data_IF_491874708762
#
_entry.id   IF_491874708762
#
_cell.length_a   1.000
_cell.length_b   1.000
_cell.length_c   1.000
_cell.angle_alpha   90.00
_cell.angle_beta   90.00
_cell.angle_gamma   90.00
#
_symmetry.space_group_name_H-M   'P 1'
#
loop_
_entity.id
_entity.type
_entity.pdbx_description
1 polymer ?
#
# COMPACT_ATOMS: atom_id res chain seq x y z
N UNK A 1 -22.73 -13.78 18.55
CA UNK A 1 -21.23 -13.46 17.99
C UNK A 1 -20.77 -13.28 16.95
N UNK A 2 -21.54 -14.07 15.93
CA UNK A 2 -21.06 -14.25 14.66
C UNK A 2 -21.00 -13.00 13.99
N UNK A 3 -22.70 -12.52 13.88
CA UNK A 3 -22.77 -11.07 13.53
C UNK A 3 -22.00 -9.78 14.05
N UNK A 4 -21.04 -9.68 15.07
CA UNK A 4 -20.56 -8.69 15.58
C UNK A 4 -19.03 -9.00 14.90
N UNK A 5 -18.36 -10.42 14.65
CA UNK A 5 -17.26 -10.67 13.64
C UNK A 5 -17.57 -10.63 12.24
N UNK A 6 -18.82 -10.69 11.50
CA UNK A 6 -19.31 -9.88 10.28
C UNK A 6 -19.34 -8.67 9.75
N UNK A 7 -19.69 -7.82 10.92
CA UNK A 7 -19.81 -6.22 11.38
C UNK A 7 -18.21 -6.00 11.62
N UNK A 8 -17.17 -6.84 11.75
CA UNK A 8 -15.68 -6.34 11.98
C UNK A 8 -14.72 -6.66 10.92
N UNK A 9 -15.31 -7.87 10.13
CA UNK A 9 -15.04 -8.45 8.52
C UNK A 9 -14.70 -6.87 7.79
N UNK A 10 -14.61 -5.86 7.80
CA UNK A 10 -14.56 -4.71 6.66
C UNK A 10 -14.43 -5.21 5.50
N UNK A 11 -15.32 -5.04 4.98
CA UNK A 11 -15.74 -5.85 3.76
C UNK A 11 -14.89 -5.50 2.72
N UNK A 12 -13.76 -4.30 2.71
CA UNK A 12 -12.90 -3.12 2.22
C UNK A 12 -11.68 -4.42 2.47
N UNK A 13 -11.24 -4.75 3.57
CA UNK A 13 -10.12 -5.82 4.10
C UNK A 13 -10.26 -6.93 3.20
N UNK A 14 -11.32 -7.34 2.77
CA UNK A 14 -11.33 -9.05 2.26
C UNK A 14 -11.47 -8.48 0.64
N UNK A 15 -12.15 -7.64 0.37
CA UNK A 15 -11.91 -7.17 -1.31
C UNK A 15 -9.83 -6.93 -1.37
N UNK A 16 -9.16 -5.83 -0.05
CA UNK A 16 -8.37 -5.71 -0.94
C UNK A 16 -7.41 -7.35 -0.59
N UNK A 17 -7.74 -7.97 0.20
CA UNK A 17 -7.36 -9.57 0.44
C UNK A 17 -7.48 -10.29 -0.95
N UNK A 18 -8.64 -9.98 -1.73
CA UNK A 18 -8.55 -10.76 -2.49
C UNK A 18 -8.28 -10.28 -4.03
N UNK A 19 -7.67 -8.94 -4.13
CA UNK A 19 -7.13 -8.30 -5.10
C UNK A 19 -5.31 -8.69 -5.29
N UNK A 20 -4.71 -8.58 -3.81
CA UNK A 20 -3.79 -8.91 -3.83
C UNK A 20 -3.60 -10.27 -3.60
N UNK A 21 -3.99 -11.54 -3.69
CA UNK A 21 -3.82 -13.44 -3.92
C UNK A 21 -4.33 -13.57 -4.94
N UNK A 22 -5.05 -12.69 -6.12
CA UNK A 22 -5.26 -12.73 -7.47
C UNK A 22 -4.32 -12.17 -7.93
N UNK A 23 -4.17 -10.64 -7.65
CA UNK A 23 -2.76 -10.31 -8.45
C UNK A 23 -0.95 -11.03 -8.37
N UNK A 24 -1.03 -11.80 -7.44
CA UNK A 24 -0.20 -13.07 -6.95
C UNK A 24 0.34 -14.23 -7.02
N UNK A 25 -1.05 -14.78 -7.11
CA UNK A 25 -1.05 -16.39 -7.51
C UNK A 25 -1.59 -16.10 -8.59
N UNK A 26 -2.52 -15.36 -9.56
CA UNK A 26 -2.42 -16.03 -11.32
C UNK A 26 -1.33 -16.06 -11.87
N UNK A 27 -0.34 -14.83 -11.89
CA UNK A 27 0.58 -14.93 -12.83
C UNK A 27 1.76 -16.35 -12.17
N UNK A 28 2.15 -16.48 -10.79
CA UNK A 28 2.56 -17.77 -10.68
C UNK A 28 1.97 -18.91 -11.20
N UNK A 29 0.34 -19.44 -11.27
CA UNK A 29 0.23 -20.34 -11.80
C UNK A 29 0.70 -20.57 -13.26
N UNK A 30 0.12 -19.58 -13.99
CA UNK A 30 0.35 -19.25 -15.37
C UNK A 30 1.75 -19.48 -15.92
N UNK A 31 2.70 -18.78 -15.35
CA UNK A 31 3.94 -19.26 -15.59
C UNK A 31 4.68 -20.69 -15.38
N UNK A 32 4.10 -20.76 -14.09
CA UNK A 32 4.26 -22.43 -13.63
C UNK A 32 4.09 -23.34 -15.13
N UNK A 33 2.74 -23.35 -15.10
CA UNK A 33 2.06 -24.26 -16.65
C UNK A 33 3.07 -24.50 -17.57
N UNK A 34 3.72 -22.84 -18.43
CA UNK A 34 4.43 -22.59 -19.15
C UNK A 34 5.88 -22.99 -18.59
N UNK A 35 6.16 -23.46 -17.46
CA UNK A 35 7.69 -24.46 -17.43
C UNK A 35 8.98 -22.64 -16.96
N UNK A 36 7.87 -21.67 -16.74
CA UNK A 36 8.97 -20.41 -16.80
C UNK A 36 8.44 -20.05 -15.35
N UNK A 37 8.82 -20.73 -13.77
CA UNK A 37 8.09 -20.16 -12.46
C UNK A 37 8.94 -19.13 -12.29
N UNK A 38 10.16 -18.85 -12.26
CA UNK A 38 11.01 -17.74 -12.11
C UNK A 38 10.26 -16.29 -12.33
N UNK A 39 9.35 -16.65 -13.53
CA UNK A 39 9.12 -15.28 -14.16
C UNK A 39 8.04 -15.06 -13.48
N UNK A 40 7.02 -15.84 -13.35
CA UNK A 40 5.94 -15.59 -12.85
C UNK A 40 5.89 -15.19 -10.80
N UNK A 41 6.99 -15.74 -10.51
CA UNK A 41 7.51 -14.91 -9.19
C UNK A 41 7.83 -13.76 -9.28
N UNK A 42 8.69 -13.50 -10.35
CA UNK A 42 9.29 -12.09 -10.23
C UNK A 42 8.28 -11.38 -10.11
N UNK A 43 6.71 -11.50 -11.40
CA UNK A 43 5.85 -10.69 -11.90
C UNK A 43 5.46 -10.51 -10.33
N UNK A 44 4.96 -11.93 -9.55
CA UNK A 44 4.18 -11.81 -8.68
C UNK A 44 4.99 -10.62 -6.99
N UNK A 45 6.20 -10.69 -7.07
CA UNK A 45 6.75 -9.88 -6.20
C UNK A 45 6.32 -8.80 -6.75
N UNK A 46 6.63 -7.83 -7.80
CA UNK A 46 6.37 -6.33 -8.53
C UNK A 46 5.05 -6.17 -7.87
N UNK A 47 3.76 -7.30 -8.54
CA UNK A 47 2.32 -6.85 -7.62
C UNK A 47 2.68 -6.77 -6.22
N UNK A 48 2.79 -7.87 -5.61
CA UNK A 48 2.86 -7.55 -3.79
C UNK A 48 3.68 -6.19 -3.78
N UNK A 49 4.61 -5.93 -3.81
CA UNK A 49 5.65 -4.84 -3.46
C UNK A 49 4.57 -3.65 -3.79
N UNK A 50 3.92 -3.40 -4.87
CA UNK A 50 3.18 -2.08 -5.52
C UNK A 50 1.83 -1.86 -4.40
N UNK A 51 0.92 -3.48 -4.01
CA UNK A 51 -0.17 -3.46 -3.14
C UNK A 51 -0.03 -2.40 -2.13
N UNK A 52 1.08 -1.61 -1.47
CA UNK A 52 0.48 -0.83 -0.50
C UNK A 52 0.07 0.49 -0.91
N UNK A 53 0.72 1.42 -1.41
CA UNK A 53 0.73 2.47 -2.49
C UNK A 53 -1.34 2.57 -2.69
N UNK A 54 -1.94 1.17 -2.78
CA UNK A 54 -3.27 0.98 -3.49
C UNK A 54 -3.87 2.06 -2.20
N UNK A 55 -4.02 2.65 -2.07
CA UNK A 55 -4.87 3.74 -0.71
C UNK A 55 -6.29 4.36 -1.40
N UNK A 56 -6.74 3.81 -0.70
CA UNK A 56 -8.47 4.25 -1.52
C UNK A 56 -8.50 5.84 -1.65
N UNK A 57 -8.86 6.29 -3.14
CA UNK A 57 -9.11 7.62 -3.16
C UNK A 57 -9.44 7.88 -4.90
N UNK A 58 -9.46 9.13 -5.11
CA UNK A 58 -9.96 9.27 -6.73
C UNK A 58 -9.55 8.59 -7.69
N UNK A 59 -10.34 8.08 -8.81
CA UNK A 59 -9.60 7.42 -9.75
C UNK A 59 -8.11 7.44 -10.10
N UNK A 60 -7.92 9.19 -10.58
CA UNK A 60 -7.06 8.95 -11.00
C UNK A 60 -5.32 9.70 -9.61
N UNK A 61 -6.10 9.85 -8.68
CA UNK A 61 -4.63 10.04 -7.83
C UNK A 61 -4.51 8.04 -7.54
N UNK A 62 -5.74 7.31 -7.42
CA UNK A 62 -5.27 6.07 -7.06
C UNK A 62 -4.69 4.85 -8.52
N UNK A 63 -4.45 5.58 -9.64
CA UNK A 63 -3.59 5.12 -10.78
C UNK A 63 -2.37 6.05 -10.35
N UNK A 64 -2.22 7.28 -10.15
CA UNK A 64 -1.20 7.60 -9.96
C UNK A 64 -0.16 7.30 -9.02
N UNK A 65 -0.43 6.69 -7.70
CA UNK A 65 -0.04 6.28 -6.70
C UNK A 65 0.35 4.76 -6.99
N UNK A 66 -0.50 4.10 -7.77
CA UNK A 66 0.10 2.47 -7.99
C UNK A 66 1.21 2.82 -8.87
N UNK A 67 1.04 3.79 -10.11
CA UNK A 67 2.13 3.86 -10.90
C UNK A 67 3.79 4.66 -10.31
N UNK A 68 3.36 5.10 -9.67
CA UNK A 68 4.90 5.84 -8.92
C UNK A 68 5.45 4.53 -8.03
N UNK A 69 4.84 4.18 -7.56
CA UNK A 69 5.00 3.06 -6.63
C UNK A 69 5.78 1.71 -7.48
N UNK A 70 5.32 1.23 -8.50
CA UNK A 70 6.06 0.37 -9.42
C UNK A 70 6.56 0.58 -10.10
N UNK A 71 7.05 2.02 -10.71
CA UNK A 71 8.11 2.75 -11.25
C UNK A 71 9.74 3.10 -10.06
N UNK A 72 9.05 3.33 -8.53
CA UNK A 72 10.35 3.18 -7.57
C UNK A 72 10.55 1.79 -7.67
N UNK A 73 9.74 0.80 -7.29
CA UNK A 73 9.95 -0.70 -6.91
C UNK A 73 10.82 -1.44 -8.15
N UNK A 74 10.22 -0.73 -9.27
CA UNK A 74 11.19 -1.53 -10.12
C UNK A 74 13.05 -1.09 -9.96
N UNK A 75 12.73 0.57 -9.99
CA UNK A 75 13.66 1.41 -10.47
C UNK A 75 14.50 0.97 -9.27
N UNK A 76 14.53 0.95 -7.76
CA UNK A 76 15.09 1.01 -6.67
C UNK A 76 16.04 -0.69 -6.82
N UNK A 77 15.25 -1.36 -7.32
CA UNK A 77 15.71 -2.90 -7.79
C UNK A 77 16.72 -2.70 -8.92
N UNK A 78 16.43 -2.11 -10.14
CA UNK A 78 17.42 -1.93 -10.78
C UNK A 78 18.88 -1.37 -10.61
N UNK A 79 18.65 0.26 -10.10
CA UNK A 79 19.88 0.47 -9.52
C UNK A 79 20.60 -0.13 -8.30
N UNK A 80 20.13 -1.14 -7.34
CA UNK A 80 21.03 -2.19 -6.50
C UNK A 80 21.52 -2.69 -7.15
N UNK A 81 21.04 -3.60 -8.41
CA UNK A 81 21.54 -4.85 -8.52
C UNK A 81 23.17 -3.85 -10.05
N UNK A 82 22.02 -2.73 -10.32
CA UNK A 82 23.23 -2.03 -11.12
C UNK A 82 24.91 -2.01 -10.47
N UNK A 83 24.26 -1.11 -9.21
CA UNK A 83 25.46 -0.94 -8.92
C UNK A 83 26.09 -1.91 -7.63
N UNK A 84 25.35 -2.77 -7.29
CA UNK A 84 25.93 -4.35 -6.34
C UNK A 84 27.73 -4.58 -6.62
N UNK A 85 27.90 -4.71 -8.17
CA UNK A 85 29.41 -5.29 -8.66
C UNK A 85 30.62 -3.90 -8.16
N UNK A 86 30.29 -3.01 -7.84
CA UNK A 86 31.43 -2.25 -7.65
C UNK A 86 30.96 -1.88 -6.51
N UNK A 87 31.91 -1.97 -4.87
CA UNK A 87 31.80 -1.90 -3.90
C UNK A 87 32.47 -0.54 -3.16
N UNK A 88 33.38 -0.17 -3.97
CA UNK A 88 33.15 1.66 -3.32
C UNK A 88 32.36 2.32 -3.60
N UNK A 89 31.81 2.01 -4.60
CA UNK A 89 30.52 3.03 -4.97
C UNK A 89 29.06 2.67 -4.48
N UNK A 90 28.84 1.24 -4.27
CA UNK A 90 27.42 0.66 -3.01
C UNK A 90 27.53 0.80 -1.92
N UNK A 91 28.09 1.14 -1.39
CA UNK A 91 28.02 1.51 0.24
C UNK A 91 27.21 3.39 0.34
N UNK A 92 28.02 4.20 -0.45
CA UNK A 92 27.36 5.65 0.02
C UNK A 92 26.38 5.41 -1.20
N UNK A 93 26.19 5.13 -1.91
CA UNK A 93 25.05 4.87 -2.85
C UNK A 93 23.75 4.45 -2.24
N UNK A 94 24.21 3.13 -1.88
CA UNK A 94 22.72 3.15 -1.02
C UNK A 94 22.53 3.25 0.50
N UNK A 95 23.31 3.93 0.86
CA UNK A 95 22.95 4.97 2.05
C UNK A 95 21.98 5.73 1.78
N UNK A 96 22.38 6.46 0.29
CA UNK A 96 21.67 8.09 -0.45
C UNK A 96 20.19 7.10 -0.73
N UNK A 97 20.14 6.09 -1.23
CA UNK A 97 19.28 5.65 -1.84
C UNK A 97 17.66 5.52 -0.80
N UNK A 98 18.56 4.43 0.53
CA UNK A 98 17.96 4.65 1.27
C UNK A 98 16.75 5.88 2.17
N UNK A 99 17.94 6.83 2.12
CA UNK A 99 18.14 8.09 2.87
C UNK A 99 16.76 8.90 1.24
N UNK A 100 16.87 9.19 0.39
CA UNK A 100 16.13 9.55 -0.55
C UNK A 100 14.61 9.15 -0.38
N UNK A 101 14.46 7.52 -0.68
CA UNK A 101 13.23 6.59 0.17
C UNK A 101 12.56 7.08 1.04
N UNK A 102 13.60 7.17 2.06
CA UNK A 102 13.15 7.53 3.77
C UNK A 102 12.28 8.89 3.71
N UNK A 103 12.90 9.89 2.98
CA UNK A 103 12.47 11.24 2.56
C UNK A 103 11.19 11.19 2.17
N UNK A 104 10.90 10.67 1.06
CA UNK A 104 9.67 10.62 0.25
C UNK A 104 8.37 10.59 1.41
N UNK A 105 8.77 9.69 2.53
CA UNK A 105 7.67 9.50 3.77
C UNK A 105 7.02 10.73 4.03
N UNK A 106 8.06 11.74 4.03
CA UNK A 106 7.07 13.06 4.87
C UNK A 106 6.13 13.43 3.71
N UNK A 107 5.73 13.46 3.01
CA UNK A 107 5.18 14.18 2.40
C UNK A 107 3.67 13.29 2.62
N UNK A 108 3.18 12.42 3.20
CA UNK A 108 2.46 12.20 3.63
C UNK A 108 1.74 10.62 3.99
N UNK A 109 0.35 10.17 3.87
CA UNK A 109 0.75 8.97 4.29
C UNK A 109 0.62 8.05 2.82
N UNK A 110 0.32 8.33 1.67
CA UNK A 110 0.57 7.88 0.27
C UNK A 110 2.24 7.74 0.34
N UNK A 111 2.56 9.35 0.34
CA UNK A 111 4.53 8.77 0.09
C UNK A 111 4.72 7.55 1.21
N UNK A 112 4.54 7.71 2.08
CA UNK A 112 4.38 6.44 3.17
C UNK A 112 4.44 5.29 2.88
N UNK A 113 3.62 4.91 2.04
CA UNK A 113 3.64 3.32 1.54
C UNK A 113 3.97 3.30 0.57
N UNK A 114 4.35 4.27 -0.87
CA UNK A 114 5.43 4.12 -1.67
C UNK A 114 6.81 3.84 -1.55
N UNK A 115 6.90 4.57 -0.24
CA UNK A 115 8.91 4.80 0.41
C UNK A 115 8.75 3.50 1.31
N UNK A 116 7.39 3.09 1.69
CA UNK A 116 7.88 1.57 2.47
C UNK A 116 8.37 0.56 0.87
N UNK A 117 7.36 0.56 0.07
CA UNK A 117 7.63 -0.28 -1.21
C UNK A 117 8.68 -0.46 -1.70
N UNK A 118 9.57 1.36 -1.60
CA UNK A 118 10.58 1.35 -2.46
C UNK A 118 11.62 0.57 -1.47
N UNK A 119 11.57 1.14 0.02
CA UNK A 119 12.76 0.12 0.92
C UNK A 119 12.44 -1.17 0.70
N UNK A 120 11.03 -1.56 1.23
CA UNK A 120 10.95 -2.96 1.10
C UNK A 120 11.55 -4.21 -0.56
N UNK A 121 11.44 -3.24 -1.60
CA UNK A 121 11.81 -3.73 -2.82
C UNK A 121 13.64 -3.42 -2.84
N UNK A 122 14.34 -2.62 -2.41
CA UNK A 122 15.58 -2.51 -1.65
C UNK A 122 16.26 -3.61 -1.33
N UNK A 123 15.47 -4.03 -0.17
CA UNK A 123 15.55 -5.00 0.87
C UNK A 123 15.89 -6.34 0.02
N UNK A 124 14.72 -6.69 -1.02
CA UNK A 124 14.08 -8.05 -1.67
C UNK A 124 15.66 -7.90 -2.76
N UNK A 125 16.29 -6.66 -3.45
CA UNK A 125 17.09 -6.76 -4.11
C UNK A 125 18.46 -7.65 -4.22
N UNK A 126 18.63 -7.54 -2.84
CA UNK A 126 19.42 -8.62 -2.20
C UNK A 126 19.08 -9.76 -2.31
N UNK A 127 18.22 -10.34 -2.42
CA UNK A 127 17.76 -12.14 -2.00
C UNK A 127 17.98 -12.34 -3.61
N UNK A 128 17.80 -11.49 -4.64
CA UNK A 128 18.53 -11.85 -6.13
C UNK A 128 18.71 -11.06 -6.95
N UNK A 129 20.34 -11.68 -7.05
CA UNK A 129 21.60 -10.65 -7.64
C UNK A 129 21.71 -11.02 -8.91
N UNK A 130 21.33 -10.12 -10.08
CA UNK A 130 21.63 -10.95 -11.29
C UNK A 130 22.62 -9.43 -11.65
N UNK A 131 23.01 -10.48 -13.30
CA UNK A 131 24.13 -10.17 -13.79
C UNK A 131 23.90 -9.79 -15.24
N UNK A 132 24.65 -8.71 -15.80
CA UNK A 132 24.33 -8.31 -16.88
C UNK A 132 22.88 -8.12 -17.68
N UNK A 133 22.39 -8.65 -18.95
CA UNK A 133 21.10 -8.31 -19.33
C UNK A 133 19.61 -8.35 -18.15
N UNK A 134 20.26 -9.57 -17.31
CA UNK A 134 18.94 -10.02 -16.52
C UNK A 134 18.90 -9.23 -15.45
N UNK A 135 19.01 -8.17 -15.16
CA UNK A 135 18.85 -6.67 -14.60
C UNK A 135 17.66 -6.32 -14.95
N UNK A 136 17.85 -6.18 -16.35
CA UNK A 136 16.62 -5.14 -17.08
C UNK A 136 15.50 -5.99 -17.12
N UNK A 137 15.67 -7.13 -17.31
CA UNK A 137 14.78 -8.06 -17.70
C UNK A 137 13.96 -8.57 -15.97
N UNK A 138 14.62 -8.62 -14.95
CA UNK A 138 14.12 -9.13 -13.72
C UNK A 138 13.09 -7.37 -13.13
N UNK A 139 13.84 -6.29 -13.66
CA UNK A 139 13.04 -5.15 -13.81
C UNK A 139 11.88 -5.04 -14.07
N UNK A 140 11.97 -5.15 -15.34
CA UNK A 140 10.83 -5.05 -16.25
C UNK A 140 9.71 -5.70 -15.96
N UNK A 141 9.87 -7.32 -15.51
CA UNK A 141 9.42 -7.97 -14.83
C UNK A 141 8.54 -8.01 -13.76
N UNK A 142 9.34 -6.81 -12.80
CA UNK A 142 8.54 -6.19 -11.60
C UNK A 142 7.83 -4.99 -12.06
N UNK A 143 8.37 -4.58 -12.94
CA UNK A 143 7.22 -2.85 -13.20
C UNK A 143 5.94 -3.94 -13.87
N UNK A 144 6.18 -5.16 -15.05
CA UNK A 144 4.77 -5.67 -15.28
C UNK A 144 4.07 -6.19 -14.38
N UNK A 145 4.65 -6.73 -13.07
CA UNK A 145 4.00 -6.88 -11.53
C UNK A 145 3.18 -5.93 -11.47
N UNK A 146 4.02 -4.96 -11.09
CA UNK A 146 2.70 -3.54 -10.36
C UNK A 146 2.06 -2.94 -11.26
N UNK A 147 2.08 -3.08 -12.59
CA UNK A 147 1.22 -3.17 -14.02
C UNK A 147 0.41 -3.72 -13.64
N UNK A 148 0.68 -5.22 -13.82
CA UNK A 148 -0.73 -6.16 -13.48
C UNK A 148 -1.88 -5.98 -12.33
N UNK A 149 -0.88 -5.83 -11.29
CA UNK A 149 -1.25 -5.50 -9.69
C UNK A 149 -2.68 -4.20 -10.61
N UNK A 150 -2.22 -3.10 -10.63
CA UNK A 150 -2.75 -1.78 -11.02
C UNK A 150 -4.49 -2.34 -11.61
N UNK A 151 -4.03 -3.52 -13.23
CA UNK A 151 -5.26 -3.60 -13.75
C UNK A 151 -5.69 -4.69 -13.27
N UNK A 152 -5.87 -5.19 -12.02
CA UNK A 152 -6.70 -5.53 -11.34
C UNK A 152 -7.08 -5.02 -10.16
N UNK A 153 -6.57 -4.04 -9.89
CA UNK A 153 -7.27 -3.09 -8.73
C UNK A 153 -8.01 -2.42 -9.72
N UNK A 154 -8.08 -1.78 -10.35
CA UNK A 154 -9.40 -0.97 -11.50
C UNK A 154 -10.17 -1.82 -11.72
N UNK A 155 -9.87 -3.30 -12.39
CA UNK A 155 -11.11 -4.31 -12.59
C UNK A 155 -12.17 -4.60 -11.00
N UNK A 156 -11.31 -4.63 -9.81
CA UNK A 156 -11.93 -4.49 -8.60
C UNK A 156 -12.74 -3.22 -8.17
N UNK A 157 -11.97 -2.09 -8.98
CA UNK A 157 -12.85 -0.38 -8.69
C UNK A 157 -13.97 -0.42 -9.40
N UNK A 158 -14.21 -0.84 -10.72
CA UNK A 158 -15.28 -0.56 -11.52
C UNK A 158 -16.97 -1.40 -11.26
N UNK A 159 -16.24 -2.84 -10.26
CA UNK A 159 -17.23 -4.10 -9.55
C UNK A 159 -18.07 -2.92 -8.40
N UNK A 160 -16.77 -2.11 -7.77
CA UNK A 160 -17.62 -1.34 -6.85
C UNK A 160 -17.45 -0.07 -6.33
N UNK A 161 -17.62 0.86 -7.38
CA UNK A 161 -16.81 2.27 -7.36
C UNK A 161 -17.43 2.96 -5.97
N UNK A 162 -18.70 3.29 -5.01
CA UNK A 162 -19.37 3.11 -4.23
C UNK A 162 -19.05 3.16 -3.40
N UNK A 163 -19.07 1.85 -2.80
CA UNK A 163 -18.57 1.02 -1.73
C UNK A 163 -17.84 1.81 -0.22
N UNK A 164 -16.52 2.10 -0.82
CA UNK A 164 -15.36 2.65 -0.10
C UNK A 164 -15.87 4.11 0.06
N UNK A 165 -16.83 4.84 -0.28
CA UNK A 165 -17.21 6.23 -0.87
C UNK A 165 -18.36 6.10 0.84
N UNK A 166 -19.27 4.90 0.71
CA UNK A 166 -20.51 4.82 1.56
C UNK A 166 -19.46 4.45 2.97
N UNK A 167 -18.91 3.69 3.26
CA UNK A 167 -17.99 3.21 4.29
C UNK A 167 -17.02 4.54 5.03
N UNK A 168 -16.41 5.48 4.36
CA UNK A 168 -15.84 6.58 4.56
C UNK A 168 -16.94 7.45 5.31
N UNK A 169 -18.21 7.60 4.60
CA UNK A 169 -19.04 8.62 4.93
C UNK A 169 -19.90 8.18 6.44
N UNK A 170 -20.00 6.54 6.18
CA UNK A 170 -20.32 6.17 7.36
C UNK A 170 -19.84 6.27 8.49
N UNK A 171 -18.24 5.78 8.39
CA UNK A 171 -17.44 6.41 9.44
C UNK A 171 -17.48 7.24 10.04
N UNK A 172 -17.65 8.89 9.03
CA UNK A 172 -17.35 10.08 9.67
C UNK A 172 -19.08 10.31 10.24
N UNK A 173 -20.06 10.28 9.81
CA UNK A 173 -21.39 9.93 10.69
C UNK A 173 -21.14 9.74 11.77
N UNK A 174 -20.40 8.69 12.25
CA UNK A 174 -20.76 7.86 13.60
C UNK A 174 -19.61 8.23 14.51
N UNK A 175 -18.49 9.03 13.55
CA UNK A 175 -17.60 9.59 14.47
C UNK A 175 -18.08 11.15 15.22
N UNK A 176 -18.97 11.70 14.48
CA UNK A 176 -19.64 13.05 14.72
C UNK A 176 -20.63 12.74 15.19
N UNK A 177 -21.41 11.83 14.98
CA UNK A 177 -22.69 11.68 16.24
C UNK A 177 -21.83 10.89 17.62
N UNK A 178 -21.06 10.49 17.63
CA UNK A 178 -20.03 10.15 18.90
C UNK A 178 -19.78 11.46 19.73
N UNK A 179 -19.01 12.63 18.95
CA UNK A 179 -18.75 14.06 19.18
C UNK A 179 -19.69 14.90 19.35
N UNK A 180 -20.66 14.76 19.20
CA UNK A 180 -22.40 15.55 19.34
C UNK A 180 -22.63 15.30 20.51
N UNK A 181 -22.62 13.50 21.08
CA UNK A 181 -23.25 13.15 22.03
C UNK A 181 -22.11 13.30 23.20
N UNK A 182 -20.91 13.44 23.29
CA UNK A 182 -20.02 14.17 24.15
C UNK A 182 -20.27 15.21 24.44
N UNK A 183 -20.90 16.19 23.52
CA UNK A 183 -20.42 17.51 23.78
C UNK A 183 -22.30 17.51 24.52
N UNK A 184 -23.26 17.08 24.06
CA UNK A 184 -24.86 17.03 24.98
C UNK A 184 -24.44 16.71 26.33
N UNK A 185 -23.40 15.78 26.49
CA UNK A 185 -23.13 14.96 28.03
C UNK A 185 -22.14 16.14 28.95
N UNK A 186 -22.09 17.80 28.24
CA UNK A 186 -21.31 18.56 28.91
C UNK A 186 -21.90 19.49 29.30
N UNK A 187 -23.32 19.37 29.05
CA UNK A 187 -24.50 20.07 29.50
C UNK A 187 -24.98 19.75 30.67
N UNK A 188 -24.90 18.23 30.94
CA UNK A 188 -25.11 17.93 31.88
C UNK A 188 -23.85 18.27 33.09
N UNK A 189 -24.73 18.77 34.03
CA UNK A 189 -24.31 19.31 35.48
C UNK A 189 -23.68 18.48 36.94
N UNK A 190 -23.80 17.21 36.43
CA UNK A 190 -23.50 16.36 37.21
C UNK A 190 -22.23 15.17 36.82
N UNK A 191 -21.84 15.72 35.14
CA UNK A 191 -20.65 15.28 35.17
C UNK A 191 -19.53 15.45 34.82
N UNK A 192 -18.44 14.27 34.95
CA UNK A 192 -17.51 14.85 35.12
C UNK A 192 -16.94 15.80 34.61
N UNK A 193 -16.53 16.52 34.26
CA UNK A 193 -15.98 17.75 33.00
C UNK A 193 -15.24 17.45 32.43
N UNK A 194 -13.96 17.40 33.49
CA UNK A 194 -12.23 17.16 32.39
C UNK A 194 -12.04 15.61 32.23
N UNK A 195 -12.83 14.76 32.31
CA UNK A 195 -12.96 13.49 31.70
C UNK A 195 -13.54 13.43 30.09
N UNK A 196 -14.71 14.21 29.87
CA UNK A 196 -15.76 14.43 29.15
C UNK A 196 -14.51 15.59 28.14
N UNK A 197 -14.12 16.43 28.55
CA UNK A 197 -13.33 17.33 27.63
C UNK A 197 -11.75 16.74 26.98
N UNK A 198 -11.49 15.84 27.99
CA UNK A 198 -10.28 14.71 27.25
C UNK A 198 -10.66 13.98 26.62
N UNK A 199 -11.74 13.19 26.22
CA UNK A 199 -12.39 12.36 25.77
C UNK A 199 -12.48 13.19 24.12
N UNK A 200 -13.22 14.29 24.43
CA UNK A 200 -13.80 14.97 23.27
C UNK A 200 -12.67 15.38 22.39
N UNK A 201 -11.29 16.21 23.13
CA UNK A 201 -9.89 16.34 22.67
C UNK A 201 -9.38 15.48 21.46
N UNK A 202 -9.26 14.24 22.21
CA UNK A 202 -8.96 13.17 21.12
C UNK A 202 -9.57 12.57 20.38
N UNK A 203 -10.87 12.62 20.47
CA UNK A 203 -11.39 12.78 19.36
C UNK A 203 -12.13 13.68 18.23
N UNK A 204 -12.00 14.91 18.55
CA UNK A 204 -11.81 15.81 17.77
C UNK A 204 -10.51 15.46 16.54
N UNK A 205 -9.86 15.10 17.07
CA UNK A 205 -8.20 14.91 16.46
C UNK A 205 -8.34 13.76 15.57
N UNK A 206 -9.37 12.91 15.36
CA UNK A 206 -9.23 11.67 14.95
C UNK A 206 -10.64 11.75 13.61
N UNK A 207 -11.16 13.12 13.34
CA UNK A 207 -12.19 13.77 12.52
C UNK A 207 -11.30 14.56 11.57
N UNK A 208 -10.35 14.92 11.71
CA UNK A 208 -9.43 15.45 10.79
C UNK A 208 -8.66 14.39 10.14
#
# INVERSE_FOLDING_TARGET
MIRKVLKYTDTTNITNAFKITISAVLPVIFFYYLGHFEIGFTIALGAFLTYPSDIPSSLKHKINGVLVAAFIVAGANLLINLIYPYPIIFYPLFVLIVFFLSIISVYGQRATMVSFSGLLSVSLAFAHLNTGIAILEHAGLMLAGGLFYLFVSLCFYFLNPYRYLELQIAQCIKLTSKYLKLRADLWNTNAPRDRIIQKQFVKSHRIK
#
